data_IF_623969103530
#
_entry.id   IF_623969103530
#
_cell.length_a   1.000
_cell.length_b   1.000
_cell.length_c   1.000
_cell.angle_alpha   90.00
_cell.angle_beta   90.00
_cell.angle_gamma   90.00
#
_symmetry.space_group_name_H-M   'P 1'
#
loop_
_entity.id
_entity.type
_entity.pdbx_description
1 polymer ?
#
# COMPACT_ATOMS: atom_id res chain seq x y z
N UNK A 1 -8.93 17.67 33.55
CA UNK A 1 -8.41 17.69 32.15
C UNK A 1 -9.37 17.98 31.52
N UNK A 2 -8.74 19.03 30.16
CA UNK A 2 -9.58 19.72 29.34
C UNK A 2 -9.99 18.21 28.61
N UNK A 3 -11.18 18.61 28.06
CA UNK A 3 -11.62 17.70 26.86
C UNK A 3 -10.73 17.23 25.62
N UNK A 4 -10.20 17.05 24.98
CA UNK A 4 -9.75 16.86 23.52
C UNK A 4 -10.88 17.18 22.63
N UNK A 5 -10.49 18.52 22.30
CA UNK A 5 -11.39 18.46 20.99
C UNK A 5 -10.88 18.48 19.48
N UNK A 6 -11.90 17.36 18.82
CA UNK A 6 -10.82 16.95 17.44
C UNK A 6 -11.59 17.84 16.72
N UNK A 7 -10.89 18.16 15.27
CA UNK A 7 -11.43 18.70 14.10
C UNK A 7 -10.68 18.42 13.20
N UNK A 8 -12.02 18.60 12.07
CA UNK A 8 -11.63 17.82 10.73
C UNK A 8 -11.70 18.79 9.82
N UNK A 9 -11.03 18.95 8.23
CA UNK A 9 -11.43 19.61 7.16
C UNK A 9 -12.89 19.57 7.04
N UNK A 10 -13.67 20.94 6.47
CA UNK A 10 -14.81 20.75 6.50
C UNK A 10 -15.21 19.91 5.02
N UNK A 11 -16.18 19.53 5.00
CA UNK A 11 -16.06 18.36 3.60
C UNK A 11 -16.37 19.48 2.50
N UNK A 12 -16.82 20.90 2.50
CA UNK A 12 -17.33 21.77 1.64
C UNK A 12 -15.41 23.13 0.71
N UNK A 13 -14.68 22.43 1.94
CA UNK A 13 -13.10 22.86 1.21
C UNK A 13 -12.89 21.76 0.83
N UNK A 14 -12.36 22.44 -0.77
CA UNK A 14 -11.45 21.45 -2.38
C UNK A 14 -10.27 22.63 -1.85
N UNK A 15 -9.47 22.54 -3.01
CA UNK A 15 -7.65 22.08 -2.99
C UNK A 15 -8.20 24.27 -3.63
N UNK A 16 -9.61 24.25 -4.24
CA UNK A 16 -9.72 25.73 -4.83
C UNK A 16 -10.36 26.63 -3.56
N UNK A 17 -10.43 26.21 -2.67
CA UNK A 17 -11.23 27.76 -1.55
C UNK A 17 -9.69 26.90 -0.51
N UNK A 18 -9.11 28.43 -0.68
CA UNK A 18 -7.74 28.38 0.18
C UNK A 18 -7.78 28.68 1.82
N UNK A 19 -8.72 28.31 2.00
CA UNK A 19 -9.62 28.70 3.29
C UNK A 19 -9.37 27.84 4.57
N UNK A 20 -8.84 26.55 4.12
CA UNK A 20 -8.89 25.46 4.96
C UNK A 20 -9.55 25.25 6.34
N UNK A 21 -11.00 25.71 5.94
CA UNK A 21 -11.75 25.46 7.50
C UNK A 21 -11.80 24.12 7.94
N UNK A 22 -11.81 24.22 9.46
CA UNK A 22 -11.89 23.28 10.00
C UNK A 22 -13.02 23.26 10.94
N UNK A 23 -13.98 21.97 11.07
CA UNK A 23 -15.23 21.93 11.84
C UNK A 23 -15.04 21.11 12.44
N UNK A 24 -15.49 20.98 13.87
CA UNK A 24 -15.56 20.03 15.06
C UNK A 24 -15.87 18.66 14.32
N UNK A 25 -14.76 17.80 14.84
CA UNK A 25 -14.97 16.21 14.55
C UNK A 25 -15.67 15.52 15.93
N UNK A 26 -16.62 14.69 16.08
CA UNK A 26 -17.27 14.54 17.52
C UNK A 26 -16.60 12.85 17.30
N UNK A 27 -16.41 12.29 16.11
CA UNK A 27 -15.81 10.90 16.49
C UNK A 27 -14.45 10.95 15.66
N UNK A 28 -13.70 12.29 16.08
CA UNK A 28 -11.99 12.20 16.30
C UNK A 28 -11.27 11.69 17.18
N UNK A 29 -10.54 10.95 17.00
CA UNK A 29 -9.67 10.31 18.17
C UNK A 29 -8.13 10.73 17.41
N UNK A 30 -6.98 10.33 18.55
CA UNK A 30 -5.77 10.61 18.43
C UNK A 30 -5.45 8.95 17.68
N UNK A 31 -4.51 8.94 16.53
CA UNK A 31 -3.65 7.58 15.99
C UNK A 31 -2.34 8.18 16.20
N UNK A 32 -1.56 7.50 17.50
CA UNK A 32 -0.44 8.34 18.00
C UNK A 32 0.76 6.96 16.74
N UNK A 33 -0.28 5.32 16.57
CA UNK A 33 0.48 4.69 15.51
C UNK A 33 0.94 5.11 14.22
N UNK A 34 0.03 6.21 14.03
CA UNK A 34 0.12 6.80 12.65
C UNK A 34 1.26 7.90 12.39
N UNK A 35 2.93 7.28 12.73
CA UNK A 35 3.44 8.37 12.81
C UNK A 35 4.62 7.86 11.56
N UNK A 36 5.19 8.71 10.65
CA UNK A 36 5.95 8.70 9.68
C UNK A 36 7.00 8.33 9.86
N UNK A 37 7.82 7.37 10.05
CA UNK A 37 8.98 6.51 10.54
C UNK A 37 9.85 7.21 9.19
N UNK A 38 10.75 7.80 9.87
CA UNK A 38 12.22 8.30 8.95
C UNK A 38 12.28 7.30 8.54
N UNK A 39 12.95 7.48 7.24
CA UNK A 39 14.04 6.60 6.47
C UNK A 39 14.98 5.97 7.18
N UNK A 40 15.90 6.12 7.70
CA UNK A 40 16.81 6.09 8.73
C UNK A 40 16.27 4.41 9.54
N UNK A 41 15.27 4.50 9.78
CA UNK A 41 15.02 2.89 10.44
C UNK A 41 15.07 1.37 9.81
N UNK A 42 14.84 1.38 8.33
CA UNK A 42 15.27 0.46 8.01
C UNK A 42 16.59 -0.08 6.87
N UNK A 43 17.74 -0.02 7.59
CA UNK A 43 19.10 -0.23 6.88
C UNK A 43 20.16 0.21 7.18
N UNK A 44 21.10 -0.24 7.73
CA UNK A 44 22.83 1.15 7.00
C UNK A 44 23.16 1.16 6.09
N UNK A 45 22.76 2.03 5.11
CA UNK A 45 23.14 2.02 3.69
C UNK A 45 23.62 3.39 3.31
N UNK A 46 24.73 3.61 4.00
CA UNK A 46 25.62 4.96 3.86
C UNK A 46 25.78 4.77 2.11
N UNK A 47 24.77 6.15 1.95
CA UNK A 47 25.06 6.94 0.56
C UNK A 47 24.12 7.99 0.67
N UNK A 48 22.98 7.98 0.96
CA UNK A 48 21.90 8.97 0.65
C UNK A 48 21.60 10.59 1.55
N UNK A 49 22.95 10.43 2.57
CA UNK A 49 22.94 11.69 3.41
C UNK A 49 22.75 12.66 2.69
N UNK A 50 23.22 13.05 1.40
CA UNK A 50 23.14 14.37 1.12
C UNK A 50 21.80 15.00 0.51
N UNK A 51 20.92 14.50 0.05
CA UNK A 51 19.16 15.22 -0.72
C UNK A 51 18.17 15.44 0.07
N UNK A 52 18.13 15.02 1.15
CA UNK A 52 17.31 14.93 2.24
C UNK A 52 17.14 16.46 3.29
N UNK A 53 17.55 17.17 2.85
CA UNK A 53 18.08 18.98 3.83
C UNK A 53 17.40 20.23 2.90
N UNK A 54 16.42 19.84 2.60
CA UNK A 54 15.92 20.87 2.10
C UNK A 54 14.67 21.62 2.69
N UNK A 55 14.75 21.85 3.83
CA UNK A 55 13.79 23.38 4.30
C UNK A 55 12.61 23.69 3.59
N UNK A 56 11.60 23.22 3.38
CA UNK A 56 10.38 24.10 2.49
C UNK A 56 10.57 25.47 2.78
N UNK A 57 11.77 26.43 2.77
CA UNK A 57 11.46 27.81 2.49
C UNK A 57 10.81 28.47 1.45
N UNK A 58 9.85 28.95 1.70
CA UNK A 58 8.91 29.32 0.33
C UNK A 58 9.94 30.96 -0.02
N UNK A 59 10.17 30.76 -1.58
CA UNK A 59 10.19 31.90 -2.64
C UNK A 59 9.38 31.83 -3.78
N UNK A 60 8.84 33.61 -4.01
CA UNK A 60 8.25 33.52 -5.25
C UNK A 60 9.23 33.88 -6.03
N UNK A 61 9.21 33.54 -7.44
CA UNK A 61 9.45 34.82 -8.53
C UNK A 61 10.18 33.81 -9.67
N UNK A 62 9.22 33.88 -11.15
CA UNK A 62 9.97 34.32 -11.61
C UNK A 62 11.36 33.01 -12.90
N UNK A 63 10.23 32.22 -13.89
CA UNK A 63 10.39 31.93 -15.11
C UNK A 63 12.14 31.70 -15.64
N UNK A 64 12.46 30.50 -16.14
CA UNK A 64 12.77 30.74 -17.79
C UNK A 64 13.58 29.01 -17.75
N UNK A 65 12.96 28.78 -18.97
CA UNK A 65 13.71 27.17 -19.88
C UNK A 65 14.64 26.97 -19.47
N UNK A 66 15.00 25.25 -19.32
CA UNK A 66 16.10 24.72 -20.16
C UNK A 66 15.94 23.38 -20.64
N UNK A 67 15.81 23.28 -21.88
CA UNK A 67 15.82 22.19 -22.18
C UNK A 67 17.22 21.22 -21.94
N UNK A 68 16.85 20.28 -21.50
CA UNK A 68 18.64 19.25 -21.52
C UNK A 68 17.81 17.82 -21.66
N UNK A 69 18.06 17.01 -23.23
CA UNK A 69 17.34 15.56 -23.26
C UNK A 69 18.67 14.57 -22.19
N UNK A 70 18.67 13.93 -21.76
CA UNK A 70 19.37 12.78 -21.65
C UNK A 70 18.57 11.18 -21.91
N UNK A 71 18.86 10.87 -22.97
CA UNK A 71 18.57 9.37 -23.54
C UNK A 71 19.72 8.61 -22.71
N UNK A 72 18.78 8.02 -21.95
CA UNK A 72 19.75 6.43 -21.36
C UNK A 72 18.85 5.16 -22.21
N UNK A 73 19.22 4.92 -23.12
CA UNK A 73 18.61 3.37 -23.90
C UNK A 73 19.38 2.47 -23.09
N UNK A 74 18.66 1.43 -23.20
CA UNK A 74 19.32 0.06 -23.28
C UNK A 74 20.19 -0.45 -22.36
N UNK A 75 20.03 -0.84 -21.36
CA UNK A 75 21.10 -2.37 -20.59
C UNK A 75 20.15 -2.94 -19.70
N UNK A 76 19.34 -2.12 -18.70
CA UNK A 76 18.32 -3.19 -17.65
C UNK A 76 17.44 -3.95 -18.21
N UNK A 77 16.83 -4.37 -19.18
CA UNK A 77 16.31 -5.39 -19.67
C UNK A 77 17.07 -6.92 -19.55
N UNK A 78 18.35 -6.60 -19.52
CA UNK A 78 18.92 -8.36 -19.67
C UNK A 78 19.17 -8.79 -18.08
N UNK A 79 18.76 -7.64 -16.96
CA UNK A 79 19.04 -8.33 -15.45
C UNK A 79 17.62 -9.13 -15.12
N UNK A 80 16.52 -8.21 -16.00
CA UNK A 80 15.12 -9.02 -15.75
C UNK A 80 15.01 -10.11 -15.84
N UNK A 81 15.70 -10.60 -17.10
CA UNK A 81 15.78 -12.15 -17.85
C UNK A 81 16.66 -12.85 -17.18
N UNK A 82 17.65 -12.59 -16.46
CA UNK A 82 18.24 -13.62 -15.35
C UNK A 82 18.00 -14.29 -14.28
N UNK A 83 17.36 -13.06 -13.81
CA UNK A 83 16.34 -13.02 -12.31
C UNK A 83 15.13 -14.46 -12.71
N UNK A 84 14.69 -14.14 -14.14
CA UNK A 84 13.74 -15.35 -14.46
C UNK A 84 14.00 -16.74 -14.38
N UNK A 85 15.00 -17.10 -14.70
CA UNK A 85 15.37 -18.54 -14.62
C UNK A 85 15.43 -19.03 -13.20
N UNK A 86 15.18 -18.42 -11.83
CA UNK A 86 15.62 -18.77 -10.75
C UNK A 86 14.27 -19.04 -10.18
N UNK A 87 13.15 -18.14 -10.86
CA UNK A 87 11.81 -18.28 -10.26
C UNK A 87 11.02 -19.80 -10.65
N UNK A 88 11.38 -20.75 -11.21
CA UNK A 88 10.70 -21.92 -12.44
C UNK A 88 10.99 -23.34 -10.61
N UNK A 89 11.69 -23.46 -9.75
CA UNK A 89 12.07 -24.03 -8.65
C UNK A 89 11.23 -24.05 -7.47
N UNK A 90 10.12 -23.22 -7.19
CA UNK A 90 9.18 -23.33 -6.13
C UNK A 90 8.19 -24.38 -6.18
N UNK A 91 8.85 -25.87 -5.99
CA UNK A 91 7.87 -26.49 -6.03
C UNK A 91 7.42 -27.06 -4.47
N UNK A 92 6.03 -26.27 -4.56
CA UNK A 92 5.43 -26.53 -3.70
C UNK A 92 3.69 -26.12 -3.43
N UNK A 93 2.47 -26.39 -3.05
CA UNK A 93 1.04 -25.78 -3.17
C UNK A 93 1.40 -24.34 -2.84
N UNK A 94 2.23 -23.92 -2.33
CA UNK A 94 2.01 -22.33 -1.60
C UNK A 94 3.27 -21.88 -1.68
N UNK A 95 3.86 -20.25 -2.86
CA UNK A 95 4.74 -19.77 -3.12
C UNK A 95 5.15 -18.99 -2.15
N UNK A 96 4.46 -18.37 -1.22
CA UNK A 96 4.48 -17.27 -0.38
C UNK A 96 4.00 -17.05 0.64
N UNK A 97 4.06 -17.48 2.30
CA UNK A 97 2.70 -16.93 3.37
C UNK A 97 3.72 -16.13 3.98
N UNK A 98 2.72 -15.42 4.45
CA UNK A 98 2.91 -13.82 5.14
C UNK A 98 2.03 -13.11 6.61
N UNK A 99 2.45 -12.81 7.47
CA UNK A 99 1.13 -12.43 8.50
C UNK A 99 0.68 -11.32 7.28
N UNK A 100 -0.47 -11.10 7.32
CA UNK A 100 -0.99 -9.52 7.09
C UNK A 100 -2.24 -9.08 7.78
N UNK A 101 -2.88 -8.07 7.66
CA UNK A 101 -4.12 -6.99 8.16
C UNK A 101 -5.00 -7.00 7.18
N UNK A 102 -6.01 -7.56 7.14
CA UNK A 102 -7.17 -7.06 6.36
C UNK A 102 -7.87 -5.73 6.80
N UNK A 103 -8.08 -4.57 5.87
CA UNK A 103 -7.74 -3.30 6.12
C UNK A 103 -9.62 -3.38 5.38
N UNK A 104 -10.59 -3.63 5.89
CA UNK A 104 -12.07 -3.37 5.93
C UNK A 104 -12.39 -2.21 6.10
N UNK A 105 -13.60 -1.34 5.29
CA UNK A 105 -14.45 -0.02 6.18
C UNK A 105 -14.53 -0.13 7.51
N UNK A 106 -14.84 -1.16 7.80
CA UNK A 106 -15.35 -1.24 9.53
C UNK A 106 -14.41 -1.71 10.57
N UNK A 107 -13.37 -2.41 10.05
CA UNK A 107 -12.86 -3.34 10.76
C UNK A 107 -11.56 -3.53 10.18
N UNK A 108 -10.19 -3.86 11.29
CA UNK A 108 -8.78 -3.82 10.60
C UNK A 108 -8.40 -5.24 11.01
N UNK A 109 -8.55 -6.60 10.74
CA UNK A 109 -8.47 -8.09 11.48
C UNK A 109 -6.54 -8.33 10.99
N UNK A 110 -6.31 -9.37 11.88
CA UNK A 110 -5.06 -10.05 11.64
C UNK A 110 -5.59 -11.23 11.35
N UNK A 111 -4.27 -11.82 10.23
CA UNK A 111 -4.23 -13.25 9.85
C UNK A 111 -3.00 -13.43 8.88
N UNK A 112 -3.11 -14.35 8.22
CA UNK A 112 -1.99 -14.78 7.09
C UNK A 112 -2.40 -15.02 5.57
N UNK A 113 -1.56 -14.08 4.74
CA UNK A 113 -1.83 -13.84 3.47
C UNK A 113 -1.14 -15.19 2.83
N UNK A 114 -1.40 -15.98 2.12
CA UNK A 114 -0.99 -17.03 1.28
C UNK A 114 -1.24 -17.00 -0.51
N UNK A 115 0.00 -17.11 -1.05
CA UNK A 115 0.14 -16.93 -2.55
C UNK A 115 0.48 -18.05 -2.71
N UNK A 116 0.11 -18.52 -4.19
CA UNK A 116 -0.11 -19.97 -4.81
C UNK A 116 0.51 -19.30 -6.07
N UNK A 117 0.77 -20.38 -7.49
CA UNK A 117 0.72 -19.79 -8.45
C UNK A 117 -0.50 -19.20 -9.28
N UNK A 118 -1.26 -19.63 -8.85
CA UNK A 118 -2.81 -19.16 -9.47
C UNK A 118 -4.03 -18.65 -8.91
N UNK A 119 -3.73 -18.09 -7.45
CA UNK A 119 -4.50 -17.36 -6.53
C UNK A 119 -3.52 -16.78 -5.12
N UNK A 120 -4.38 -16.07 -4.88
CA UNK A 120 -4.10 -15.84 -3.33
C UNK A 120 -5.05 -16.48 -2.37
N UNK A 121 -5.35 -16.45 -1.20
CA UNK A 121 -6.31 -16.76 -0.16
C UNK A 121 -5.43 -15.86 1.08
N UNK A 122 -6.59 -15.30 1.82
CA UNK A 122 -6.20 -14.62 3.03
C UNK A 122 -7.45 -15.38 4.67
N UNK A 123 -6.45 -16.02 5.58
CA UNK A 123 -7.13 -16.63 6.82
C UNK A 123 -6.92 -15.48 7.52
N UNK A 124 -8.11 -15.09 8.64
CA UNK A 124 -8.49 -14.37 10.15
C UNK A 124 -7.86 -15.05 10.72
N UNK A 125 -6.83 -14.46 11.62
CA UNK A 125 -6.52 -15.06 13.09
C UNK A 125 -7.71 -15.43 13.70
N UNK A 126 -8.88 -16.19 13.95
CA UNK A 126 -9.98 -16.48 14.99
C UNK A 126 -9.20 -16.39 16.11
N UNK A 127 -8.21 -16.39 16.35
CA UNK A 127 -7.58 -16.75 18.15
C UNK A 127 -7.00 -15.51 18.62
N UNK A 128 -6.55 -14.21 17.73
CA UNK A 128 -6.16 -13.19 18.20
C UNK A 128 -7.26 -11.81 18.97
N UNK A 129 -7.40 -11.87 20.20
CA UNK A 129 -8.13 -10.88 21.34
C UNK A 129 -8.50 -10.30 20.75
N UNK A 130 -8.10 -9.14 19.76
CA UNK A 130 -8.69 -8.52 18.62
C UNK A 130 -9.92 -8.50 18.01
N UNK A 131 -9.92 -9.57 17.28
CA UNK A 131 -11.13 -10.58 16.48
C UNK A 131 -11.94 -10.99 17.57
N UNK A 132 -12.16 -11.43 18.38
CA UNK A 132 -12.49 -11.96 19.79
C UNK A 132 -13.74 -10.79 20.63
N UNK A 133 -12.81 -9.35 19.92
CA UNK A 133 -13.58 -8.22 20.60
C UNK A 133 -14.04 -7.28 19.82
N UNK A 134 -14.51 -8.40 18.63
CA UNK A 134 -15.27 -7.49 17.62
C UNK A 134 -17.13 -7.40 17.58
N UNK A 135 -18.12 -6.67 17.48
CA UNK A 135 -19.19 -7.33 16.94
C UNK A 135 -19.47 -8.21 16.26
N UNK A 136 -19.84 -9.60 16.23
CA UNK A 136 -20.40 -10.20 15.21
C UNK A 136 -21.39 -9.62 14.21
N UNK A 137 -22.01 -8.88 14.80
CA UNK A 137 -22.56 -8.11 13.57
C UNK A 137 -22.14 -7.24 12.43
N UNK A 138 -20.63 -6.55 12.60
CA UNK A 138 -19.97 -5.83 12.11
C UNK A 138 -18.97 -6.89 11.47
N UNK A 139 -18.77 -8.16 11.68
CA UNK A 139 -18.01 -9.11 10.67
C UNK A 139 -19.06 -9.80 10.03
N UNK A 140 -20.70 -9.67 10.02
CA UNK A 140 -21.35 -10.05 9.00
C UNK A 140 -21.64 -9.43 7.75
N UNK A 141 -20.67 -8.00 7.66
CA UNK A 141 -20.76 -7.55 6.50
C UNK A 141 -19.34 -6.72 6.43
N UNK A 142 -18.24 -7.59 6.81
CA UNK A 142 -17.12 -7.63 6.34
C UNK A 142 -16.10 -8.78 5.62
N UNK A 143 -16.47 -8.32 4.81
CA UNK A 143 -15.90 -9.10 3.15
C UNK A 143 -14.26 -9.52 3.12
N UNK A 144 -14.03 -10.77 2.50
CA UNK A 144 -12.60 -11.21 2.76
C UNK A 144 -12.05 -11.87 3.76
N UNK A 145 -12.98 -12.33 5.14
CA UNK A 145 -12.25 -13.09 6.53
C UNK A 145 -11.36 -13.86 5.88
N UNK A 146 -11.86 -14.84 5.01
CA UNK A 146 -11.42 -16.03 4.67
C UNK A 146 -11.25 -16.32 2.82
N UNK A 147 -10.83 -14.91 2.49
CA UNK A 147 -10.98 -14.34 0.91
C UNK A 147 -10.36 -15.18 0.23
N UNK A 148 -10.65 -16.08 -0.99
CA UNK A 148 -9.89 -16.02 -2.14
C UNK A 148 -9.96 -15.64 -3.33
N UNK A 149 -9.52 -15.30 -3.86
CA UNK A 149 -9.33 -14.54 -5.18
C UNK A 149 -8.09 -14.97 -6.18
N UNK A 150 -8.76 -15.31 -7.65
CA UNK A 150 -7.96 -16.02 -8.78
C UNK A 150 -7.06 -14.94 -9.30
N UNK A 151 -5.90 -15.14 -9.68
CA UNK A 151 -4.91 -13.96 -10.50
C UNK A 151 -5.53 -13.89 -11.71
N UNK A 152 -6.51 -14.99 -12.65
CA UNK A 152 -7.28 -14.40 -13.28
C UNK A 152 -8.27 -13.23 -13.30
N UNK A 153 -8.63 -13.01 -12.19
CA UNK A 153 -9.43 -11.97 -12.12
C UNK A 153 -9.14 -10.60 -11.47
N UNK A 154 -7.87 -10.56 -11.14
CA UNK A 154 -6.29 -8.92 -10.62
C UNK A 154 -7.18 -8.45 -11.84
N UNK A 155 -7.00 -7.31 -11.82
CA UNK A 155 -7.09 -6.24 -12.47
C UNK A 155 -6.20 -5.17 -12.49
N UNK A 156 -5.64 -4.71 -11.08
CA UNK A 156 -4.85 -3.64 -11.24
C UNK A 156 -4.35 -3.85 -9.27
N UNK A 157 -2.84 -3.69 -9.22
CA UNK A 157 -2.36 -3.50 -7.61
C UNK A 157 -1.98 -2.36 -7.55
N UNK A 158 -2.44 -1.82 -6.26
CA UNK A 158 -1.89 -0.55 -5.88
C UNK A 158 -0.99 -0.48 -4.44
N UNK A 159 0.37 -0.15 -4.42
CA UNK A 159 0.87 0.27 -3.04
C UNK A 159 0.22 1.51 -2.55
N UNK A 160 0.02 1.40 -1.09
CA UNK A 160 -0.65 2.34 0.02
C UNK A 160 -0.03 2.29 1.07
N UNK A 161 -0.45 3.34 1.83
CA UNK A 161 -0.12 3.77 2.62
C UNK A 161 -1.21 3.40 4.06
N UNK A 162 -0.93 2.68 4.87
CA UNK A 162 -1.15 2.40 6.13
C UNK A 162 -1.05 3.10 7.74
N UNK A 163 -1.58 4.19 7.93
CA UNK A 163 -0.85 4.76 9.36
C UNK A 163 0.16 5.33 8.79
N UNK A 164 0.61 5.94 7.98
CA UNK A 164 1.34 6.86 6.81
C UNK A 164 2.66 5.89 6.88
N UNK A 165 2.54 4.69 6.93
CA UNK A 165 3.62 3.91 6.50
C UNK A 165 3.26 3.12 5.49
N UNK A 166 4.44 2.96 4.47
CA UNK A 166 4.16 2.16 3.01
C UNK A 166 4.39 0.95 2.82
N UNK A 167 3.35 0.16 3.33
CA UNK A 167 3.28 -1.15 4.19
C UNK A 167 1.81 -2.09 3.96
N UNK A 168 0.98 -1.03 3.15
CA UNK A 168 0.12 -1.36 2.91
C UNK A 168 0.24 -1.67 0.78
N UNK A 169 -1.13 -2.39 0.52
CA UNK A 169 -0.87 -3.33 -0.87
C UNK A 169 -2.84 -3.30 -1.18
N UNK A 170 -3.13 -2.57 -2.19
CA UNK A 170 -4.76 -2.27 -2.87
C UNK A 170 -4.68 -3.62 -3.82
N UNK A 171 -5.46 -4.50 -4.00
CA UNK A 171 -5.78 -4.97 -5.32
C UNK A 171 -7.26 -4.94 -5.82
N UNK A 172 -7.20 -4.71 -6.99
CA UNK A 172 -8.92 -4.65 -7.32
C UNK A 172 -8.95 -5.34 -8.32
N UNK A 173 -10.63 -6.17 -8.36
CA UNK A 173 -10.68 -7.21 -9.09
C UNK A 173 -11.51 -6.87 -10.24
N UNK A 174 -11.67 -8.03 -10.95
CA UNK A 174 -12.43 -8.00 -12.53
C UNK A 174 -14.04 -7.54 -12.05
N UNK A 175 -14.65 -8.11 -11.35
CA UNK A 175 -15.96 -7.37 -10.49
C UNK A 175 -15.94 -5.88 -10.03
N UNK A 176 -14.95 -5.60 -9.77
CA UNK A 176 -14.69 -3.92 -9.18
C UNK A 176 -14.92 -3.99 -7.80
N UNK A 177 -14.56 -4.92 -7.29
CA UNK A 177 -14.19 -5.38 -5.80
C UNK A 177 -12.67 -4.96 -5.61
N UNK A 178 -12.16 -4.09 -4.58
CA UNK A 178 -11.40 -3.75 -3.30
C UNK A 178 -10.81 -4.41 -2.45
N UNK A 179 -9.88 -4.83 -2.03
CA UNK A 179 -8.81 -5.39 -0.76
C UNK A 179 -7.97 -5.52 -0.96
N UNK A 180 -7.82 -4.46 0.72
CA UNK A 180 -7.00 -3.86 0.96
C UNK A 180 -6.07 -4.74 2.11
N UNK A 181 -4.73 -4.89 2.32
CA UNK A 181 -3.92 -5.61 3.14
C UNK A 181 -2.57 -4.36 3.52
N UNK A 182 -2.53 -4.74 4.83
CA UNK A 182 -1.67 -4.23 5.23
C UNK A 182 -0.56 -5.17 5.84
N UNK A 183 0.73 -4.87 5.66
CA UNK A 183 2.01 -5.74 6.26
C UNK A 183 3.18 -5.30 7.09
N UNK A 184 3.86 -5.97 7.85
CA UNK A 184 4.66 -5.29 8.69
C UNK A 184 5.58 -4.63 8.76
N UNK A 185 5.63 -4.59 7.12
CA UNK A 185 7.24 -3.86 6.82
C UNK A 185 7.24 -3.66 5.00
N UNK A 186 8.10 -2.92 4.65
CA UNK A 186 7.46 -2.63 2.95
C UNK A 186 8.77 -3.85 1.95
N UNK A 187 9.63 -4.63 2.80
CA UNK A 187 10.56 -5.65 2.03
C UNK A 187 9.38 -6.82 2.04
N UNK A 188 8.54 -7.13 2.90
CA UNK A 188 7.75 -8.25 2.63
C UNK A 188 6.54 -7.63 1.81
N UNK A 189 6.09 -5.86 1.19
CA UNK A 189 5.29 -5.83 0.42
C UNK A 189 6.10 -5.98 -0.93
N UNK A 190 7.11 -5.50 -1.35
CA UNK A 190 8.00 -6.15 -2.49
C UNK A 190 8.28 -7.32 -2.86
N UNK A 191 8.29 -8.74 -1.72
CA UNK A 191 8.04 -10.01 -1.73
C UNK A 191 6.78 -10.41 -2.01
N UNK A 192 5.65 -9.48 -1.66
CA UNK A 192 4.33 -9.91 -2.17
C UNK A 192 4.04 -9.52 -3.44
N UNK A 193 4.58 -8.36 -3.70
CA UNK A 193 4.07 -7.58 -5.37
C UNK A 193 5.15 -8.85 -6.22
N UNK A 194 6.05 -9.28 -5.65
CA UNK A 194 6.77 -10.24 -6.52
C UNK A 194 6.06 -11.58 -6.81
N UNK A 195 5.30 -12.34 -6.12
CA UNK A 195 4.38 -13.20 -6.55
C UNK A 195 3.47 -13.15 -6.90
N UNK A 196 2.86 -12.03 -7.10
CA UNK A 196 1.40 -11.24 -7.90
C UNK A 196 1.67 -11.35 -9.33
N UNK A 197 0.56 -11.20 -9.98
CA UNK A 197 0.61 -11.51 -11.16
C UNK A 197 1.14 -9.78 -11.89
N UNK A 198 1.48 -9.75 -12.97
CA UNK A 198 2.32 -8.21 -13.25
C UNK A 198 1.11 -7.42 -14.25
N UNK A 199 -0.06 -7.54 -13.28
CA UNK A 199 -0.98 -6.56 -14.09
C UNK A 199 -0.84 -4.30 -13.78
N UNK A 200 0.15 -4.47 -13.02
CA UNK A 200 0.26 -3.16 -12.49
C UNK A 200 -0.30 -2.16 -12.22
N UNK A 201 -0.49 -1.11 -12.63
CA UNK A 201 -1.58 -0.04 -11.94
C UNK A 201 -3.21 -0.21 -13.03
N UNK A 202 -2.60 -1.67 -13.61
CA UNK A 202 -4.05 -1.99 -15.01
C UNK A 202 -3.69 -0.69 -16.26
N UNK A 203 -4.88 -1.49 -16.98
CA UNK A 203 -4.67 -0.44 -18.29
C UNK A 203 -5.54 0.73 -18.40
N UNK A 204 -6.18 1.11 -17.69
CA UNK A 204 -6.63 2.54 -17.58
C UNK A 204 -5.76 3.60 -17.52
N UNK A 205 -4.81 3.36 -16.77
CA UNK A 205 -3.62 5.20 -16.66
C UNK A 205 -2.67 4.93 -17.71
N UNK A 206 -2.62 4.26 -18.74
CA UNK A 206 -1.35 4.26 -19.89
C UNK A 206 -0.61 3.56 -19.80
N UNK A 207 -0.21 3.08 -18.21
CA UNK A 207 1.45 3.01 -17.74
C UNK A 207 1.49 1.66 -18.16
N UNK A 208 3.29 1.00 -18.11
CA UNK A 208 3.42 -0.56 -18.30
C UNK A 208 2.99 -1.48 -17.26
N UNK A 209 2.26 -2.37 -17.55
CA UNK A 209 1.72 -3.51 -16.36
C UNK A 209 3.15 -4.25 -16.43
N UNK A 210 3.96 -3.66 -15.18
CA UNK A 210 4.79 -4.04 -14.81
C UNK A 210 4.49 -4.22 -12.84
N UNK A 211 5.46 -4.83 -12.00
CA UNK A 211 5.34 -4.40 -11.10
C UNK A 211 6.02 -3.43 -10.88
N UNK A 212 7.25 -3.13 -10.88
CA UNK A 212 7.24 -1.58 -10.51
C UNK A 212 6.19 -0.62 -10.90
N UNK A 213 5.59 0.00 -11.77
CA UNK A 213 4.27 0.68 -11.49
C UNK A 213 3.48 0.44 -10.35
N UNK A 214 3.45 -0.62 -9.45
CA UNK A 214 2.80 -0.67 -8.41
C UNK A 214 3.34 -0.18 -7.34
N UNK A 215 4.78 -0.24 -6.83
CA UNK A 215 5.56 -0.30 -5.80
C UNK A 215 5.96 1.26 -5.60
#
# INVERSE_FOLDING_TARGET
>A
SRPREFWRLDYWEDDLRRRRRFVRNPLGSTHPEATLRAAGEHAPDEDILVKGKQSIKSQVLGNQNSESEILLEGDDDIMSFMEEREVENLTGPVSLSTPAQLVAPSVVVKGTLSITLSELYFEVDEEDPSFKKIDPKILAYTEGLHGKWLFSEIRSIFSRRYLLQNTALEIFMANRVGVMFNFPDQATVKKVVNCLPRVGIGTIFGLPQTRYSTI
#
